data_IF_677514439400
#
_entry.id   IF_677514439400
#
_cell.length_a   1.000
_cell.length_b   1.000
_cell.length_c   1.000
_cell.angle_alpha   90.00
_cell.angle_beta   90.00
_cell.angle_gamma   90.00
#
_symmetry.space_group_name_H-M   'P 1'
#
loop_
_entity.id
_entity.type
_entity.pdbx_description
1 polymer ?
2 non-polymer ?
3 non-polymer ?
4 non-polymer ?
5 water ?
#
# COMPACT_ATOMS: atom_id res chain seq x y z
N UNK A 1 2.22 -3.43 5.59
CA UNK A 1 3.01 -3.39 6.81
C UNK A 1 2.13 -3.51 8.03
N UNK A 2 1.16 -2.59 8.20
CA UNK A 2 0.24 -2.62 9.35
C UNK A 2 -0.71 -3.81 9.27
N UNK A 3 -1.10 -4.31 10.44
CA UNK A 3 -2.00 -5.43 10.54
C UNK A 3 -2.91 -5.18 11.75
N UNK A 4 -4.11 -5.75 11.75
CA UNK A 4 -4.97 -5.62 12.92
C UNK A 4 -4.35 -6.62 13.89
N UNK A 5 -4.15 -6.21 15.14
CA UNK A 5 -3.55 -7.12 16.11
C UNK A 5 -4.59 -7.86 16.92
N UNK A 6 -5.62 -8.33 16.23
CA UNK A 6 -6.71 -9.08 16.82
C UNK A 6 -7.46 -9.77 15.66
N UNK A 7 -8.33 -10.71 15.99
CA UNK A 7 -9.09 -11.43 14.96
C UNK A 7 -10.58 -11.06 14.97
N UNK A 8 -11.03 -10.39 16.02
CA UNK A 8 -12.42 -9.96 16.08
C UNK A 8 -12.45 -8.49 15.65
N UNK A 9 -12.99 -8.26 14.46
CA UNK A 9 -13.06 -6.92 13.89
C UNK A 9 -14.49 -6.44 13.65
N UNK A 10 -14.74 -5.17 13.94
CA UNK A 10 -16.07 -4.60 13.77
C UNK A 10 -16.12 -3.55 12.67
N UNK A 11 -17.29 -3.44 12.03
CA UNK A 11 -17.45 -2.42 11.00
C UNK A 11 -18.83 -1.79 11.11
N UNK A 12 -18.97 -0.61 10.54
CA UNK A 12 -20.24 0.11 10.56
C UNK A 12 -20.36 0.95 9.31
N UNK A 13 -21.54 0.92 8.70
CA UNK A 13 -21.83 1.69 7.49
C UNK A 13 -22.43 3.02 7.93
N UNK A 14 -21.66 4.09 7.80
CA UNK A 14 -22.11 5.42 8.22
C UNK A 14 -23.32 5.96 7.47
N UNK A 15 -23.36 5.73 6.16
CA UNK A 15 -24.46 6.22 5.35
C UNK A 15 -24.63 5.34 4.12
N UNK A 16 -25.74 5.54 3.40
CA UNK A 16 -26.04 4.75 2.23
C UNK A 16 -26.19 5.54 0.94
N UNK A 17 -25.57 5.04 -0.12
CA UNK A 17 -25.69 5.68 -1.41
C UNK A 17 -27.14 5.54 -1.84
N UNK A 18 -27.69 6.57 -2.50
CA UNK A 18 -29.07 6.54 -2.96
C UNK A 18 -29.15 5.70 -4.25
N UNK A 19 -27.98 5.35 -4.78
CA UNK A 19 -27.91 4.55 -6.01
C UNK A 19 -28.55 3.18 -5.88
N UNK A 20 -28.44 2.60 -4.69
CA UNK A 20 -28.97 1.25 -4.44
C UNK A 20 -29.99 1.21 -3.31
N UNK A 21 -30.59 0.03 -3.13
CA UNK A 21 -31.54 -0.22 -2.06
C UNK A 21 -30.67 -0.44 -0.83
N UNK A 22 -31.10 0.08 0.32
CA UNK A 22 -30.37 -0.06 1.57
C UNK A 22 -29.94 -1.50 1.82
N UNK A 23 -30.87 -2.43 1.62
CA UNK A 23 -30.60 -3.84 1.83
C UNK A 23 -29.48 -4.35 0.93
N UNK A 24 -29.48 -3.90 -0.33
CA UNK A 24 -28.46 -4.32 -1.28
C UNK A 24 -27.08 -3.80 -0.88
N UNK A 25 -27.05 -2.61 -0.28
CA UNK A 25 -25.79 -2.04 0.18
C UNK A 25 -25.26 -2.88 1.35
N UNK A 26 -26.12 -3.14 2.33
CA UNK A 26 -25.71 -3.95 3.49
C UNK A 26 -25.21 -5.31 3.05
N UNK A 27 -25.94 -5.94 2.12
CA UNK A 27 -25.58 -7.26 1.64
C UNK A 27 -24.24 -7.27 0.89
N UNK A 28 -24.04 -6.31 0.01
CA UNK A 28 -22.80 -6.23 -0.76
C UNK A 28 -21.61 -6.13 0.20
N UNK A 29 -21.74 -5.29 1.23
CA UNK A 29 -20.67 -5.11 2.20
C UNK A 29 -20.46 -6.37 3.05
N UNK A 30 -21.56 -6.95 3.53
CA UNK A 30 -21.47 -8.18 4.33
C UNK A 30 -20.77 -9.27 3.53
N UNK A 31 -21.18 -9.44 2.28
CA UNK A 31 -20.59 -10.44 1.41
C UNK A 31 -19.09 -10.22 1.16
N UNK A 32 -18.70 -8.95 1.00
CA UNK A 32 -17.30 -8.64 0.77
C UNK A 32 -16.45 -9.02 1.99
N UNK A 33 -16.95 -8.74 3.19
CA UNK A 33 -16.21 -9.11 4.39
C UNK A 33 -16.11 -10.63 4.50
N UNK A 34 -17.20 -11.34 4.19
CA UNK A 34 -17.15 -12.80 4.28
C UNK A 34 -16.14 -13.41 3.32
N UNK A 35 -15.91 -12.73 2.20
CA UNK A 35 -14.92 -13.22 1.23
C UNK A 35 -13.59 -13.38 1.96
N UNK A 36 -13.25 -12.41 2.80
CA UNK A 36 -11.99 -12.47 3.55
C UNK A 36 -12.05 -13.35 4.80
N UNK A 37 -13.17 -13.33 5.52
CA UNK A 37 -13.27 -14.16 6.72
C UNK A 37 -13.24 -15.64 6.35
N UNK A 38 -13.71 -15.96 5.16
CA UNK A 38 -13.72 -17.36 4.72
C UNK A 38 -12.35 -17.99 4.57
N UNK A 39 -11.31 -17.19 4.36
CA UNK A 39 -9.96 -17.75 4.19
C UNK A 39 -8.97 -17.38 5.29
N UNK A 40 -9.48 -16.84 6.39
CA UNK A 40 -8.63 -16.44 7.52
C UNK A 40 -9.37 -16.71 8.82
N UNK A 41 -8.72 -16.42 9.97
CA UNK A 41 -9.33 -16.63 11.28
C UNK A 41 -10.15 -15.39 11.66
N UNK A 42 -10.14 -14.39 10.78
CA UNK A 42 -10.86 -13.15 11.06
C UNK A 42 -12.37 -13.30 11.12
N UNK A 43 -12.98 -12.64 12.09
CA UNK A 43 -14.43 -12.67 12.27
C UNK A 43 -14.94 -11.24 12.33
N UNK A 44 -15.81 -10.89 11.39
CA UNK A 44 -16.35 -9.54 11.28
C UNK A 44 -17.75 -9.39 11.84
N UNK A 45 -17.97 -8.35 12.64
CA UNK A 45 -19.26 -8.08 13.23
C UNK A 45 -19.71 -6.68 12.86
N UNK A 46 -20.93 -6.59 12.34
CA UNK A 46 -21.51 -5.32 11.94
C UNK A 46 -22.22 -4.67 13.12
N UNK A 47 -21.96 -3.39 13.35
CA UNK A 47 -22.61 -2.69 14.43
C UNK A 47 -23.43 -1.53 13.83
N UNK A 48 -24.60 -1.29 14.37
CA UNK A 48 -25.47 -0.23 13.87
C UNK A 48 -25.30 1.07 14.64
N UNK A 49 -24.56 0.99 15.73
CA UNK A 49 -24.31 2.16 16.55
C UNK A 49 -23.07 1.90 17.41
N UNK A 50 -22.37 2.98 17.76
CA UNK A 50 -21.17 2.82 18.56
C UNK A 50 -19.94 2.84 17.67
N UNK A 51 -18.76 2.73 18.27
CA UNK A 51 -17.52 2.74 17.50
C UNK A 51 -17.25 1.41 16.83
N UNK A 52 -16.70 1.48 15.62
CA UNK A 52 -16.36 0.29 14.86
C UNK A 52 -14.93 0.45 14.36
N UNK A 53 -14.26 -0.65 14.07
CA UNK A 53 -12.88 -0.60 13.59
C UNK A 53 -12.85 -0.03 12.18
N UNK A 54 -13.76 -0.53 11.34
CA UNK A 54 -13.85 -0.12 9.95
C UNK A 54 -15.16 0.64 9.67
N UNK A 55 -15.04 1.89 9.26
CA UNK A 55 -16.21 2.69 8.95
C UNK A 55 -16.38 2.81 7.44
N UNK A 56 -17.56 2.46 6.97
CA UNK A 56 -17.88 2.52 5.54
C UNK A 56 -18.68 3.79 5.31
N UNK A 57 -18.19 4.60 4.37
CA UNK A 57 -18.82 5.87 4.06
C UNK A 57 -18.93 6.11 2.56
N UNK A 58 -20.01 6.75 2.13
CA UNK A 58 -20.20 7.09 0.74
C UNK A 58 -20.11 8.62 0.72
N UNK A 59 -19.25 9.16 -0.13
CA UNK A 59 -19.09 10.62 -0.19
C UNK A 59 -18.49 11.07 -1.51
N UNK A 60 -18.69 12.35 -1.83
CA UNK A 60 -18.17 12.91 -3.06
C UNK A 60 -17.18 14.03 -2.73
N UNK A 61 -16.26 14.30 -3.65
CA UNK A 61 -15.28 15.35 -3.43
C UNK A 61 -14.61 15.24 -2.07
N UNK A 62 -14.38 16.39 -1.44
CA UNK A 62 -13.74 16.42 -0.12
C UNK A 62 -14.71 15.99 0.98
N UNK A 63 -14.30 15.00 1.77
CA UNK A 63 -15.15 14.50 2.84
C UNK A 63 -14.51 14.48 4.22
N UNK A 64 -13.45 15.26 4.39
CA UNK A 64 -12.81 15.34 5.70
C UNK A 64 -11.51 14.61 5.98
N UNK A 65 -11.07 13.70 5.11
CA UNK A 65 -9.83 12.98 5.37
C UNK A 65 -8.60 13.41 4.57
N UNK A 66 -8.69 14.57 3.93
CA UNK A 66 -7.60 15.13 3.12
C UNK A 66 -7.37 14.47 1.76
N UNK A 67 -8.19 13.46 1.43
CA UNK A 67 -8.08 12.78 0.14
C UNK A 67 -9.42 12.93 -0.57
N UNK A 68 -9.66 14.11 -1.11
CA UNK A 68 -10.93 14.40 -1.79
C UNK A 68 -11.16 13.50 -2.99
N UNK A 69 -12.41 13.09 -3.21
CA UNK A 69 -12.71 12.26 -4.37
C UNK A 69 -12.65 13.13 -5.64
N UNK A 70 -12.64 12.49 -6.80
CA UNK A 70 -12.46 13.20 -8.07
C UNK A 70 -13.59 13.23 -9.10
N UNK A 71 -14.84 13.02 -8.68
CA UNK A 71 -15.92 13.03 -9.65
C UNK A 71 -16.08 11.67 -10.29
N UNK A 72 -17.01 11.54 -11.22
CA UNK A 72 -17.25 10.26 -11.88
C UNK A 72 -16.01 9.73 -12.57
N UNK A 73 -15.76 8.43 -12.40
CA UNK A 73 -14.60 7.82 -13.01
C UNK A 73 -13.36 8.03 -12.17
N UNK A 74 -12.20 7.69 -12.71
CA UNK A 74 -10.96 7.85 -11.97
C UNK A 74 -10.97 6.99 -10.72
N UNK A 75 -10.63 7.58 -9.59
CA UNK A 75 -10.63 6.84 -8.33
C UNK A 75 -12.07 6.55 -7.96
N UNK A 76 -12.36 5.29 -7.65
CA UNK A 76 -13.73 4.88 -7.32
C UNK A 76 -13.99 4.81 -5.82
N UNK A 77 -12.91 4.61 -5.08
CA UNK A 77 -12.99 4.48 -3.63
C UNK A 77 -11.57 4.42 -3.09
N UNK A 78 -11.44 4.42 -1.77
CA UNK A 78 -10.13 4.31 -1.16
C UNK A 78 -10.30 3.84 0.28
N UNK A 79 -9.22 3.32 0.84
CA UNK A 79 -9.25 2.79 2.19
C UNK A 79 -7.91 2.98 2.88
N UNK A 80 -7.94 3.00 4.21
CA UNK A 80 -6.72 3.17 4.98
C UNK A 80 -6.38 1.85 5.67
N UNK A 81 -5.09 1.54 5.73
CA UNK A 81 -4.65 0.31 6.36
C UNK A 81 -5.01 0.26 7.83
N UNK A 82 -4.82 -0.91 8.47
CA UNK A 82 -5.13 -1.10 9.90
C UNK A 82 -4.48 -0.01 10.74
N UNK A 83 -5.23 0.51 11.70
CA UNK A 83 -4.73 1.54 12.57
C UNK A 83 -5.87 2.16 13.35
N UNK A 84 -5.53 3.05 14.28
CA UNK A 84 -6.53 3.71 15.08
C UNK A 84 -7.15 4.86 14.29
N UNK A 85 -8.24 5.41 14.82
CA UNK A 85 -8.91 6.51 14.15
C UNK A 85 -9.37 6.16 12.75
N UNK A 86 -8.89 6.92 11.78
CA UNK A 86 -9.21 6.72 10.36
C UNK A 86 -8.74 5.36 9.84
N UNK A 87 -7.75 4.78 10.50
CA UNK A 87 -7.24 3.49 10.05
C UNK A 87 -8.35 2.48 9.81
N UNK A 88 -8.25 1.74 8.71
CA UNK A 88 -9.27 0.73 8.41
C UNK A 88 -10.50 1.17 7.62
N UNK A 89 -10.83 2.46 7.70
CA UNK A 89 -12.01 2.98 7.02
C UNK A 89 -12.01 2.86 5.49
N UNK A 90 -13.18 2.55 4.95
CA UNK A 90 -13.35 2.39 3.51
C UNK A 90 -14.39 3.38 3.01
N UNK A 91 -13.97 4.23 2.06
CA UNK A 91 -14.83 5.25 1.51
C UNK A 91 -15.12 4.98 0.03
N UNK A 92 -16.35 5.27 -0.39
CA UNK A 92 -16.77 5.05 -1.75
C UNK A 92 -17.25 6.36 -2.38
N UNK A 93 -16.70 6.69 -3.54
CA UNK A 93 -17.03 7.93 -4.25
C UNK A 93 -18.49 7.93 -4.72
N UNK A 94 -19.30 8.79 -4.09
CA UNK A 94 -20.72 8.89 -4.43
C UNK A 94 -20.93 9.35 -5.87
N UNK A 95 -19.90 9.94 -6.47
CA UNK A 95 -20.00 10.39 -7.85
C UNK A 95 -20.02 9.21 -8.82
N UNK A 96 -19.79 8.00 -8.30
CA UNK A 96 -19.87 6.82 -9.13
C UNK A 96 -21.31 6.34 -8.99
N UNK A 97 -21.78 5.49 -9.90
CA UNK A 97 -23.13 4.95 -9.80
C UNK A 97 -22.96 3.51 -9.33
N UNK A 98 -23.22 3.29 -8.05
CA UNK A 98 -23.06 1.97 -7.45
C UNK A 98 -24.19 1.01 -7.79
N UNK A 99 -23.82 -0.21 -8.17
CA UNK A 99 -24.82 -1.20 -8.57
C UNK A 99 -24.58 -2.59 -7.98
N UNK A 100 -25.64 -3.42 -8.01
CA UNK A 100 -25.55 -4.79 -7.53
C UNK A 100 -24.86 -5.66 -8.59
N UNK A 101 -24.93 -5.25 -9.85
CA UNK A 101 -24.33 -6.00 -10.96
C UNK A 101 -23.48 -5.16 -11.91
N UNK A 102 -23.76 -5.25 -13.21
CA UNK A 102 -22.99 -4.53 -14.21
C UNK A 102 -23.49 -3.15 -14.61
N UNK A 103 -24.67 -2.75 -14.16
CA UNK A 103 -25.17 -1.44 -14.57
C UNK A 103 -24.34 -0.24 -14.13
N UNK A 104 -23.11 -0.46 -13.66
CA UNK A 104 -22.29 0.65 -13.21
C UNK A 104 -21.09 0.13 -12.46
N UNK A 105 -20.70 0.81 -11.37
CA UNK A 105 -19.56 0.34 -10.58
C UNK A 105 -20.11 -0.64 -9.55
N UNK A 106 -19.64 -1.88 -9.59
CA UNK A 106 -20.12 -2.90 -8.66
C UNK A 106 -19.61 -2.68 -7.24
N UNK A 107 -20.54 -2.43 -6.32
CA UNK A 107 -20.18 -2.20 -4.92
C UNK A 107 -19.48 -3.40 -4.30
N UNK A 108 -20.05 -4.59 -4.50
CA UNK A 108 -19.46 -5.80 -3.93
C UNK A 108 -18.00 -6.03 -4.29
N UNK A 109 -17.69 -6.02 -5.59
CA UNK A 109 -16.32 -6.23 -6.04
C UNK A 109 -15.40 -5.12 -5.55
N UNK A 110 -15.87 -3.88 -5.59
CA UNK A 110 -15.07 -2.76 -5.13
C UNK A 110 -14.79 -2.87 -3.64
N UNK A 111 -15.79 -3.30 -2.88
CA UNK A 111 -15.65 -3.47 -1.43
C UNK A 111 -14.65 -4.56 -1.07
N UNK A 112 -14.66 -5.67 -1.80
CA UNK A 112 -13.72 -6.74 -1.53
C UNK A 112 -12.31 -6.18 -1.65
N UNK A 113 -12.09 -5.40 -2.71
CA UNK A 113 -10.78 -4.79 -2.96
C UNK A 113 -10.40 -3.84 -1.82
N UNK A 114 -11.30 -2.91 -1.51
CA UNK A 114 -11.06 -1.93 -0.46
C UNK A 114 -10.85 -2.56 0.91
N UNK A 115 -11.64 -3.58 1.25
CA UNK A 115 -11.49 -4.22 2.54
C UNK A 115 -10.12 -4.92 2.60
N UNK A 116 -9.62 -5.34 1.45
CA UNK A 116 -8.31 -5.95 1.40
C UNK A 116 -7.34 -4.94 1.97
N UNK A 117 -7.48 -3.68 1.54
CA UNK A 117 -6.63 -2.60 2.03
C UNK A 117 -6.91 -2.34 3.50
N UNK A 118 -8.19 -2.38 3.87
CA UNK A 118 -8.57 -2.16 5.26
C UNK A 118 -7.89 -3.19 6.16
N UNK A 119 -7.58 -4.35 5.61
CA UNK A 119 -6.94 -5.42 6.36
C UNK A 119 -5.42 -5.38 6.24
N UNK A 120 -4.90 -4.47 5.42
CA UNK A 120 -3.46 -4.34 5.29
C UNK A 120 -2.83 -4.84 3.99
N UNK A 121 -3.63 -5.31 3.05
CA UNK A 121 -3.07 -5.77 1.79
C UNK A 121 -2.82 -4.62 0.83
N UNK A 122 -1.70 -4.69 0.12
CA UNK A 122 -1.38 -3.69 -0.86
C UNK A 122 -1.76 -4.27 -2.23
N UNK A 123 -1.34 -3.62 -3.30
CA UNK A 123 -1.64 -4.07 -4.66
C UNK A 123 -0.72 -5.17 -5.17
N UNK A 124 -1.32 -6.14 -5.85
CA UNK A 124 -0.58 -7.25 -6.45
C UNK A 124 -0.38 -6.99 -7.94
N UNK A 125 0.59 -7.66 -8.54
CA UNK A 125 0.84 -7.50 -9.97
C UNK A 125 0.07 -8.58 -10.71
N UNK A 126 -0.47 -9.53 -9.94
CA UNK A 126 -1.23 -10.63 -10.50
C UNK A 126 -2.59 -10.16 -11.02
N UNK A 127 -2.76 -10.17 -12.35
CA UNK A 127 -3.99 -9.74 -13.01
C UNK A 127 -5.22 -10.53 -12.56
N UNK A 128 -5.00 -11.70 -11.96
CA UNK A 128 -6.10 -12.52 -11.51
C UNK A 128 -6.55 -12.14 -10.09
N UNK A 129 -5.69 -11.41 -9.38
CA UNK A 129 -5.98 -11.01 -8.01
C UNK A 129 -6.99 -9.86 -7.88
N UNK A 130 -7.81 -9.92 -6.83
CA UNK A 130 -8.79 -8.87 -6.58
C UNK A 130 -8.03 -7.63 -6.10
N UNK A 131 -6.81 -7.83 -5.63
CA UNK A 131 -6.00 -6.71 -5.14
C UNK A 131 -5.16 -6.09 -6.27
N UNK A 132 -5.43 -6.50 -7.50
CA UNK A 132 -4.73 -5.93 -8.64
C UNK A 132 -5.17 -4.46 -8.57
N UNK A 133 -4.27 -3.53 -8.87
CA UNK A 133 -4.58 -2.09 -8.82
C UNK A 133 -5.67 -1.51 -9.71
N UNK A 134 -6.12 -2.26 -10.71
CA UNK A 134 -7.14 -1.77 -11.63
C UNK A 134 -8.48 -2.48 -11.51
N UNK A 135 -9.57 -1.71 -11.40
CA UNK A 135 -10.91 -2.26 -11.29
C UNK A 135 -11.29 -3.16 -12.46
N UNK A 136 -11.99 -4.24 -12.15
CA UNK A 136 -12.45 -5.17 -13.17
C UNK A 136 -13.80 -5.73 -12.76
N UNK A 137 -14.69 -5.92 -13.74
CA UNK A 137 -15.99 -6.47 -13.44
C UNK A 137 -16.02 -7.95 -13.83
N UNK A 138 -16.71 -8.75 -13.02
CA UNK A 138 -16.86 -10.18 -13.28
C UNK A 138 -18.18 -10.59 -12.67
N UNK A 139 -18.72 -11.73 -13.10
CA UNK A 139 -19.97 -12.21 -12.55
C UNK A 139 -19.74 -12.38 -11.05
N UNK A 140 -20.48 -11.61 -10.24
CA UNK A 140 -20.32 -11.66 -8.79
C UNK A 140 -20.61 -13.02 -8.15
N UNK A 141 -21.49 -13.80 -8.78
CA UNK A 141 -21.84 -15.11 -8.23
C UNK A 141 -20.74 -16.14 -8.40
N UNK A 142 -19.80 -15.89 -9.31
CA UNK A 142 -18.71 -16.82 -9.53
C UNK A 142 -17.36 -16.21 -9.15
N UNK A 143 -17.41 -15.06 -8.49
CA UNK A 143 -16.19 -14.38 -8.06
C UNK A 143 -15.39 -15.22 -7.06
N UNK A 144 -14.08 -15.19 -7.20
CA UNK A 144 -13.20 -15.93 -6.31
C UNK A 144 -11.85 -15.24 -6.15
N UNK A 145 -11.34 -15.23 -4.92
CA UNK A 145 -10.03 -14.63 -4.64
C UNK A 145 -8.98 -15.45 -5.38
N UNK A 146 -7.89 -14.82 -5.81
CA UNK A 146 -6.86 -15.58 -6.52
C UNK A 146 -5.93 -16.21 -5.48
N UNK A 147 -5.12 -17.17 -5.91
CA UNK A 147 -4.19 -17.81 -4.98
C UNK A 147 -3.29 -16.74 -4.36
N UNK A 148 -2.96 -15.72 -5.14
CA UNK A 148 -2.11 -14.65 -4.65
C UNK A 148 -2.80 -13.87 -3.53
N UNK A 149 -4.10 -13.60 -3.71
CA UNK A 149 -4.88 -12.88 -2.71
C UNK A 149 -4.88 -13.68 -1.40
N UNK A 150 -5.12 -14.99 -1.53
CA UNK A 150 -5.17 -15.88 -0.38
C UNK A 150 -3.83 -15.95 0.34
N UNK A 151 -2.77 -16.07 -0.44
CA UNK A 151 -1.42 -16.15 0.10
C UNK A 151 -1.09 -14.88 0.89
N UNK A 152 -1.45 -13.74 0.32
CA UNK A 152 -1.19 -12.48 0.99
C UNK A 152 -1.93 -12.26 2.30
N UNK A 153 -3.23 -12.55 2.32
CA UNK A 153 -4.01 -12.35 3.53
C UNK A 153 -3.69 -13.39 4.60
N UNK A 154 -3.29 -14.58 4.18
CA UNK A 154 -2.94 -15.63 5.14
C UNK A 154 -1.55 -15.44 5.75
N UNK A 155 -0.65 -14.78 5.02
CA UNK A 155 0.68 -14.54 5.58
C UNK A 155 0.52 -13.50 6.69
N UNK A 156 -0.53 -12.70 6.60
CA UNK A 156 -0.78 -11.68 7.62
C UNK A 156 -1.55 -12.21 8.82
N UNK A 157 -2.65 -12.93 8.57
CA UNK A 157 -3.50 -13.43 9.64
C UNK A 157 -3.53 -14.94 9.87
N UNK A 158 -2.84 -15.69 9.03
CA UNK A 158 -2.79 -17.13 9.17
C UNK A 158 -3.96 -17.87 8.55
N UNK A 159 -4.08 -19.14 8.93
CA UNK A 159 -5.13 -20.03 8.43
C UNK A 159 -4.74 -20.51 7.04
N UNK B 1 -2.35 6.28 1.73
CA UNK B 1 -3.18 7.05 2.65
C UNK B 1 -2.34 8.00 3.47
N UNK B 2 -1.40 7.47 4.28
CA UNK B 2 -0.53 8.29 5.13
C UNK B 2 0.46 9.10 4.30
N UNK B 3 0.82 10.26 4.83
CA UNK B 3 1.76 11.14 4.15
C UNK B 3 2.62 11.78 5.25
N UNK B 4 3.81 12.25 4.91
CA UNK B 4 4.63 12.94 5.91
C UNK B 4 4.02 14.34 5.91
N UNK B 5 3.81 14.92 7.09
CA UNK B 5 3.20 16.24 7.15
C UNK B 5 4.23 17.36 7.27
N UNK B 6 5.28 17.23 6.48
CA UNK B 6 6.36 18.19 6.44
C UNK B 6 7.13 17.92 5.15
N UNK B 7 8.00 18.83 4.75
CA UNK B 7 8.78 18.65 3.54
C UNK B 7 10.26 18.38 3.82
N UNK B 8 10.71 18.63 5.05
CA UNK B 8 12.10 18.35 5.40
C UNK B 8 12.12 16.98 6.09
N UNK B 9 12.69 16.01 5.41
CA UNK B 9 12.76 14.64 5.90
C UNK B 9 14.19 14.14 6.12
N UNK B 10 14.39 13.38 7.18
CA UNK B 10 15.71 12.85 7.48
C UNK B 10 15.78 11.34 7.38
N UNK B 11 16.94 10.84 6.99
CA UNK B 11 17.15 9.40 6.90
C UNK B 11 18.52 9.06 7.46
N UNK B 12 18.67 7.82 7.90
CA UNK B 12 19.91 7.33 8.47
C UNK B 12 20.10 5.87 8.09
N UNK B 13 21.31 5.52 7.69
CA UNK B 13 21.63 4.15 7.32
C UNK B 13 22.19 3.46 8.56
N UNK B 14 21.39 2.57 9.16
CA UNK B 14 21.80 1.87 10.36
C UNK B 14 23.02 0.96 10.21
N UNK B 15 23.08 0.22 9.12
CA UNK B 15 24.19 -0.69 8.89
C UNK B 15 24.41 -0.88 7.40
N UNK B 16 25.53 -1.51 7.03
CA UNK B 16 25.87 -1.71 5.63
C UNK B 16 26.05 -3.16 5.23
N UNK B 17 25.51 -3.52 4.07
CA UNK B 17 25.66 -4.87 3.56
C UNK B 17 27.12 -5.05 3.15
N UNK B 18 27.70 -6.22 3.43
CA UNK B 18 29.09 -6.51 3.08
C UNK B 18 29.22 -6.74 1.57
N UNK B 19 28.07 -6.85 0.90
CA UNK B 19 28.05 -7.07 -0.54
C UNK B 19 28.68 -5.93 -1.33
N UNK B 20 28.54 -4.72 -0.82
CA UNK B 20 29.07 -3.54 -1.51
C UNK B 20 30.01 -2.70 -0.65
N UNK B 21 30.75 -1.79 -1.28
CA UNK B 21 31.64 -0.90 -0.55
C UNK B 21 30.72 0.12 0.11
N UNK B 22 31.02 0.50 1.33
CA UNK B 22 30.21 1.46 2.07
C UNK B 22 29.86 2.70 1.26
N UNK B 23 30.81 3.25 0.50
CA UNK B 23 30.52 4.44 -0.28
C UNK B 23 29.49 4.18 -1.38
N UNK B 24 29.52 3.00 -1.97
CA UNK B 24 28.56 2.67 -3.02
C UNK B 24 27.18 2.54 -2.40
N UNK B 25 27.11 2.06 -1.17
CA UNK B 25 25.83 1.93 -0.49
C UNK B 25 25.26 3.32 -0.18
N UNK B 26 26.10 4.22 0.33
CA UNK B 26 25.64 5.58 0.63
C UNK B 26 25.18 6.27 -0.65
N UNK B 27 25.95 6.10 -1.71
CA UNK B 27 25.63 6.72 -2.99
C UNK B 27 24.30 6.22 -3.56
N UNK B 28 24.13 4.89 -3.60
CA UNK B 28 22.89 4.32 -4.11
C UNK B 28 21.69 4.89 -3.37
N UNK B 29 21.79 4.98 -2.05
CA UNK B 29 20.71 5.49 -1.22
C UNK B 29 20.47 6.97 -1.48
N UNK B 30 21.56 7.76 -1.49
CA UNK B 30 21.48 9.19 -1.73
C UNK B 30 20.79 9.44 -3.06
N UNK B 31 21.19 8.69 -4.09
CA UNK B 31 20.61 8.82 -5.42
C UNK B 31 19.12 8.51 -5.44
N UNK B 32 18.74 7.42 -4.76
CA UNK B 32 17.34 7.03 -4.72
C UNK B 32 16.48 8.16 -4.16
N UNK B 33 16.94 8.78 -3.07
CA UNK B 33 16.18 9.88 -2.47
C UNK B 33 16.10 11.07 -3.42
N UNK B 34 17.21 11.39 -4.09
CA UNK B 34 17.21 12.52 -5.01
C UNK B 34 16.23 12.32 -6.16
N UNK B 35 15.95 11.07 -6.48
CA UNK B 35 15.00 10.76 -7.55
C UNK B 35 13.66 11.40 -7.20
N UNK B 36 13.23 11.22 -5.96
CA UNK B 36 11.97 11.76 -5.49
C UNK B 36 11.98 13.25 -5.15
N UNK B 37 13.09 13.74 -4.58
CA UNK B 37 13.16 15.16 -4.24
C UNK B 37 13.21 15.99 -5.53
N UNK B 38 13.76 15.42 -6.59
CA UNK B 38 13.82 16.14 -7.85
C UNK B 38 12.46 16.50 -8.42
N UNK B 39 11.41 15.76 -8.05
CA UNK B 39 10.08 16.04 -8.58
C UNK B 39 9.05 16.46 -7.53
N UNK B 40 9.52 16.89 -6.37
CA UNK B 40 8.64 17.32 -5.28
C UNK B 40 9.35 18.39 -4.46
N UNK B 41 8.65 18.97 -3.48
CA UNK B 41 9.24 20.01 -2.63
C UNK B 41 10.01 19.35 -1.48
N UNK B 42 10.03 18.02 -1.46
CA UNK B 42 10.71 17.29 -0.39
C UNK B 42 12.23 17.52 -0.37
N UNK B 43 12.77 17.67 0.83
CA UNK B 43 14.20 17.88 1.05
C UNK B 43 14.70 16.77 1.97
N UNK B 44 15.67 15.98 1.52
CA UNK B 44 16.18 14.87 2.32
C UNK B 44 17.57 15.12 2.90
N UNK B 45 17.71 14.93 4.21
CA UNK B 45 18.99 15.11 4.86
C UNK B 45 19.41 13.81 5.52
N UNK B 46 20.67 13.44 5.31
CA UNK B 46 21.21 12.21 5.88
C UNK B 46 21.92 12.52 7.20
N UNK B 47 21.61 11.75 8.24
CA UNK B 47 22.26 11.96 9.53
C UNK B 47 23.00 10.69 9.95
N UNK B 48 24.20 10.86 10.51
CA UNK B 48 25.02 9.73 10.93
C UNK B 48 24.65 9.19 12.30
N UNK B 49 24.30 10.08 13.21
CA UNK B 49 23.90 9.70 14.56
C UNK B 49 22.58 10.39 14.88
N UNK B 50 21.88 9.88 15.88
CA UNK B 50 20.61 10.47 16.25
C UNK B 50 19.46 9.88 15.47
N UNK B 51 18.24 10.14 15.94
CA UNK B 51 17.05 9.61 15.27
C UNK B 51 16.77 10.28 13.95
N UNK B 52 16.24 9.50 13.02
CA UNK B 52 15.89 10.01 11.69
C UNK B 52 14.49 9.52 11.35
N UNK B 53 13.84 10.19 10.42
CA UNK B 53 12.48 9.80 10.01
C UNK B 53 12.49 8.44 9.35
N UNK B 54 13.42 8.26 8.41
CA UNK B 54 13.55 7.01 7.67
C UNK B 54 14.83 6.27 8.02
N UNK B 55 14.68 5.06 8.56
CA UNK B 55 15.82 4.25 8.93
C UNK B 55 16.07 3.18 7.86
N UNK B 56 17.28 3.16 7.31
CA UNK B 56 17.64 2.17 6.31
C UNK B 56 18.42 1.05 7.00
N UNK B 57 17.95 -0.17 6.82
CA UNK B 57 18.56 -1.33 7.46
C UNK B 57 18.71 -2.53 6.53
N UNK B 58 19.81 -3.26 6.69
CA UNK B 58 20.06 -4.46 5.92
C UNK B 58 19.96 -5.60 6.93
N UNK B 59 19.07 -6.56 6.69
CA UNK B 59 18.92 -7.68 7.60
C UNK B 59 18.38 -8.92 6.91
N UNK B 60 18.54 -10.06 7.56
CA UNK B 60 18.05 -11.34 7.03
C UNK B 60 17.06 -11.94 8.01
N UNK B 61 16.14 -12.76 7.49
CA UNK B 61 15.15 -13.39 8.34
C UNK B 61 14.50 -12.41 9.29
N UNK B 62 14.20 -12.86 10.50
CA UNK B 62 13.57 -12.03 11.52
C UNK B 62 14.52 -10.96 12.01
N UNK B 63 14.10 -9.70 11.92
CA UNK B 63 14.94 -8.60 12.36
C UNK B 63 14.25 -7.63 13.31
N UNK B 64 13.16 -8.06 13.93
CA UNK B 64 12.47 -7.22 14.90
C UNK B 64 11.16 -6.53 14.57
N UNK B 65 10.78 -6.44 13.30
CA UNK B 65 9.52 -5.76 12.98
C UNK B 65 8.35 -6.66 12.65
N UNK B 66 8.45 -7.94 12.97
CA UNK B 66 7.38 -8.90 12.75
C UNK B 66 7.17 -9.36 11.29
N UNK B 67 7.98 -8.83 10.38
CA UNK B 67 7.89 -9.20 8.97
C UNK B 67 9.24 -9.78 8.57
N UNK B 68 9.48 -11.02 8.98
CA UNK B 68 10.75 -11.69 8.71
C UNK B 68 11.02 -11.82 7.22
N UNK B 69 12.27 -11.63 6.82
CA UNK B 69 12.60 -11.80 5.41
C UNK B 69 12.59 -13.29 5.09
N UNK B 70 12.65 -13.62 3.80
CA UNK B 70 12.53 -15.02 3.36
C UNK B 70 13.71 -15.68 2.66
N UNK B 71 14.94 -15.26 2.93
CA UNK B 71 16.08 -15.89 2.27
C UNK B 71 16.26 -15.35 0.86
N UNK B 72 17.23 -15.90 0.13
CA UNK B 72 17.51 -15.46 -1.24
C UNK B 72 16.28 -15.49 -2.14
N UNK B 73 16.04 -14.41 -2.87
CA UNK B 73 14.89 -14.36 -3.76
C UNK B 73 13.60 -13.94 -3.06
N UNK B 74 12.48 -14.19 -3.71
CA UNK B 74 11.20 -13.81 -3.13
C UNK B 74 11.18 -12.33 -2.81
N UNK B 75 10.86 -11.99 -1.56
CA UNK B 75 10.82 -10.59 -1.16
C UNK B 75 12.25 -10.07 -1.04
N UNK B 76 12.54 -8.98 -1.73
CA UNK B 76 13.89 -8.41 -1.74
C UNK B 76 14.10 -7.36 -0.66
N UNK B 77 13.00 -6.72 -0.27
CA UNK B 77 13.03 -5.65 0.71
C UNK B 77 11.61 -5.23 1.01
N UNK B 78 11.45 -4.32 1.97
CA UNK B 78 10.13 -3.82 2.30
C UNK B 78 10.25 -2.51 3.05
N UNK B 79 9.16 -1.75 3.07
CA UNK B 79 9.16 -0.45 3.72
C UNK B 79 7.80 -0.13 4.31
N UNK B 80 7.79 0.71 5.34
CA UNK B 80 6.54 1.11 5.98
C UNK B 80 6.20 2.54 5.58
N UNK B 81 4.91 2.81 5.41
CA UNK B 81 4.47 4.13 5.02
C UNK B 81 4.72 5.17 6.11
N UNK B 82 4.58 6.46 5.79
CA UNK B 82 4.80 7.56 6.73
C UNK B 82 4.11 7.33 8.07
N UNK B 83 4.82 7.61 9.15
CA UNK B 83 4.28 7.44 10.48
C UNK B 83 5.40 7.49 11.50
N UNK B 84 5.04 7.45 12.78
CA UNK B 84 6.03 7.49 13.84
C UNK B 84 6.70 6.12 14.00
N UNK B 85 7.77 6.09 14.79
CA UNK B 85 8.49 4.85 15.05
C UNK B 85 8.94 4.13 13.79
N UNK B 86 8.40 2.94 13.59
CA UNK B 86 8.73 2.09 12.43
C UNK B 86 8.34 2.76 11.11
N UNK B 87 7.34 3.64 11.15
CA UNK B 87 6.90 4.32 9.95
C UNK B 87 8.04 4.91 9.12
N UNK B 88 7.97 4.73 7.80
CA UNK B 88 8.99 5.28 6.93
C UNK B 88 10.24 4.44 6.72
N UNK B 89 10.53 3.53 7.64
CA UNK B 89 11.72 2.70 7.54
C UNK B 89 11.74 1.74 6.35
N UNK B 90 12.93 1.59 5.76
CA UNK B 90 13.12 0.72 4.60
C UNK B 90 14.19 -0.32 4.89
N UNK B 91 13.79 -1.58 4.78
CA UNK B 91 14.69 -2.69 5.05
C UNK B 91 15.04 -3.48 3.79
N UNK B 92 16.27 -3.96 3.73
CA UNK B 92 16.76 -4.72 2.58
C UNK B 92 17.23 -6.10 3.02
N UNK B 93 16.71 -7.12 2.36
CA UNK B 93 17.05 -8.49 2.69
C UNK B 93 18.52 -8.78 2.39
N UNK B 94 19.29 -9.06 3.44
CA UNK B 94 20.71 -9.35 3.31
C UNK B 94 20.94 -10.68 2.58
N UNK B 95 19.91 -11.52 2.50
CA UNK B 95 20.07 -12.79 1.81
C UNK B 95 20.11 -12.59 0.29
N UNK B 96 19.96 -11.34 -0.12
CA UNK B 96 20.05 -10.99 -1.54
C UNK B 96 21.50 -10.50 -1.71
N UNK B 97 22.01 -10.47 -2.94
CA UNK B 97 23.35 -9.97 -3.18
C UNK B 97 23.19 -8.60 -3.80
N UNK B 98 23.39 -7.55 -3.00
CA UNK B 98 23.22 -6.18 -3.47
C UNK B 98 24.39 -5.69 -4.31
N UNK B 99 24.07 -5.02 -5.41
CA UNK B 99 25.10 -4.50 -6.31
C UNK B 99 24.83 -3.11 -6.85
N UNK B 100 25.89 -2.49 -7.39
CA UNK B 100 25.81 -1.16 -7.99
C UNK B 100 25.19 -1.27 -9.38
N UNK B 101 25.35 -2.42 -10.03
CA UNK B 101 24.78 -2.60 -11.37
C UNK B 101 23.97 -3.87 -11.60
N UNK B 102 24.33 -4.66 -12.61
CA UNK B 102 23.55 -5.84 -12.96
C UNK B 102 23.79 -7.21 -12.31
N UNK B 103 24.93 -7.45 -11.67
CA UNK B 103 25.21 -8.79 -11.13
C UNK B 103 24.59 -9.20 -9.82
N UNK B 104 23.35 -8.79 -9.62
CA UNK B 104 22.61 -9.15 -8.43
C UNK B 104 21.40 -8.25 -8.30
N UNK B 105 20.98 -7.99 -7.08
CA UNK B 105 19.82 -7.15 -6.89
C UNK B 105 20.34 -5.72 -6.80
N UNK B 106 19.91 -4.89 -7.73
CA UNK B 106 20.36 -3.50 -7.75
C UNK B 106 19.82 -2.70 -6.57
N UNK B 107 20.74 -2.22 -5.73
CA UNK B 107 20.35 -1.46 -4.55
C UNK B 107 19.62 -0.16 -4.91
N UNK B 108 20.23 0.65 -5.78
CA UNK B 108 19.61 1.91 -6.19
C UNK B 108 18.16 1.77 -6.66
N UNK B 109 17.93 0.89 -7.61
CA UNK B 109 16.58 0.69 -8.15
C UNK B 109 15.62 0.18 -7.09
N UNK B 110 16.10 -0.74 -6.25
CA UNK B 110 15.27 -1.28 -5.20
C UNK B 110 14.93 -0.17 -4.19
N UNK B 111 15.92 0.67 -3.90
CA UNK B 111 15.75 1.77 -2.95
C UNK B 111 14.77 2.84 -3.44
N UNK B 112 14.74 3.08 -4.75
CA UNK B 112 13.81 4.08 -5.27
C UNK B 112 12.40 3.57 -5.02
N UNK B 113 12.20 2.27 -5.25
CA UNK B 113 10.89 1.64 -5.07
C UNK B 113 10.48 1.69 -3.60
N UNK B 114 11.38 1.25 -2.72
CA UNK B 114 11.09 1.24 -1.29
C UNK B 114 10.86 2.64 -0.71
N UNK B 115 11.66 3.62 -1.13
CA UNK B 115 11.46 4.97 -0.60
C UNK B 115 10.11 5.49 -1.06
N UNK B 116 9.64 5.01 -2.20
CA UNK B 116 8.34 5.42 -2.69
C UNK B 116 7.33 5.02 -1.63
N UNK B 117 7.49 3.82 -1.11
CA UNK B 117 6.59 3.33 -0.05
C UNK B 117 6.81 4.16 1.21
N UNK B 118 8.06 4.49 1.48
CA UNK B 118 8.40 5.28 2.67
C UNK B 118 7.71 6.64 2.60
N UNK B 119 7.42 7.11 1.39
CA UNK B 119 6.78 8.40 1.20
C UNK B 119 5.26 8.31 1.08
N UNK B 120 4.73 7.10 1.08
CA UNK B 120 3.30 6.93 1.02
C UNK B 120 2.73 6.37 -0.27
N UNK B 121 3.57 6.06 -1.24
CA UNK B 121 3.08 5.52 -2.50
C UNK B 121 2.85 4.02 -2.45
N UNK B 122 1.76 3.58 -3.07
CA UNK B 122 1.44 2.17 -3.14
C UNK B 122 1.90 1.67 -4.50
N UNK B 123 1.45 0.48 -4.89
CA UNK B 123 1.83 -0.12 -6.17
C UNK B 123 0.93 0.31 -7.32
N UNK B 124 1.56 0.61 -8.45
CA UNK B 124 0.87 1.02 -9.65
C UNK B 124 0.68 -0.18 -10.58
N UNK B 125 -0.29 -0.09 -11.47
CA UNK B 125 -0.52 -1.15 -12.44
C UNK B 125 0.30 -0.80 -13.67
N UNK B 126 0.91 0.37 -13.67
CA UNK B 126 1.71 0.82 -14.80
C UNK B 126 3.09 0.16 -14.87
N UNK B 127 3.28 -0.72 -15.85
CA UNK B 127 4.54 -1.44 -16.07
C UNK B 127 5.74 -0.52 -16.25
N UNK B 128 5.45 0.73 -16.56
CA UNK B 128 6.48 1.73 -16.78
C UNK B 128 6.98 2.28 -15.45
N UNK B 129 6.12 2.21 -14.44
CA UNK B 129 6.40 2.73 -13.10
C UNK B 129 7.42 1.99 -12.24
N UNK B 130 8.17 2.74 -11.44
CA UNK B 130 9.14 2.15 -10.53
C UNK B 130 8.33 1.58 -9.37
N UNK B 131 7.09 2.04 -9.23
CA UNK B 131 6.23 1.55 -8.16
C UNK B 131 5.40 0.33 -8.59
N UNK B 132 5.73 -0.23 -9.75
CA UNK B 132 5.04 -1.43 -10.21
C UNK B 132 5.44 -2.44 -9.13
N UNK B 133 4.57 -3.39 -8.81
CA UNK B 133 4.92 -4.37 -7.77
C UNK B 133 6.04 -5.38 -8.03
N UNK B 134 6.47 -5.51 -9.29
CA UNK B 134 7.52 -6.46 -9.63
C UNK B 134 8.86 -5.83 -9.97
N UNK B 135 9.91 -6.31 -9.31
CA UNK B 135 11.27 -5.81 -9.52
C UNK B 135 11.71 -5.92 -10.98
N UNK B 136 12.44 -4.93 -11.45
CA UNK B 136 12.92 -4.93 -12.81
C UNK B 136 14.25 -4.21 -12.88
N UNK B 137 15.17 -4.77 -13.65
CA UNK B 137 16.46 -4.13 -13.79
C UNK B 137 16.48 -3.31 -15.07
N UNK B 138 17.19 -2.18 -15.02
CA UNK B 138 17.35 -1.28 -16.14
C UNK B 138 18.67 -0.58 -15.90
N UNK B 139 19.27 -0.06 -16.97
CA UNK B 139 20.54 0.66 -16.84
C UNK B 139 20.26 1.82 -15.88
N UNK B 140 20.92 1.80 -14.72
CA UNK B 140 20.69 2.83 -13.72
C UNK B 140 21.01 4.26 -14.15
N UNK B 141 21.87 4.42 -15.16
CA UNK B 141 22.23 5.75 -15.62
C UNK B 141 21.17 6.41 -16.50
N UNK B 142 20.22 5.62 -16.98
CA UNK B 142 19.17 6.15 -17.82
C UNK B 142 17.81 5.93 -17.18
N UNK B 143 17.82 5.53 -15.91
CA UNK B 143 16.57 5.30 -15.18
C UNK B 143 15.80 6.59 -15.00
N UNK B 144 14.48 6.50 -15.08
CA UNK B 144 13.63 7.67 -14.89
C UNK B 144 12.25 7.22 -14.43
N UNK B 145 11.66 8.01 -13.53
CA UNK B 145 10.33 7.73 -13.01
C UNK B 145 9.34 7.81 -14.17
N UNK B 146 8.21 7.12 -14.07
CA UNK B 146 7.22 7.18 -15.14
C UNK B 146 6.28 8.33 -14.83
N UNK B 147 5.44 8.70 -15.81
CA UNK B 147 4.50 9.79 -15.59
C UNK B 147 3.59 9.41 -14.42
N UNK B 148 3.29 8.13 -14.28
CA UNK B 148 2.43 7.66 -13.20
C UNK B 148 3.09 7.83 -11.84
N UNK B 149 4.39 7.59 -11.77
CA UNK B 149 5.13 7.74 -10.52
C UNK B 149 5.10 9.20 -10.12
N UNK B 150 5.34 10.08 -11.10
CA UNK B 150 5.35 11.52 -10.86
C UNK B 150 3.99 12.03 -10.41
N UNK B 151 2.94 11.64 -11.11
CA UNK B 151 1.60 12.07 -10.75
C UNK B 151 1.26 11.64 -9.33
N UNK B 152 1.60 10.40 -9.01
CA UNK B 152 1.33 9.89 -7.68
C UNK B 152 1.99 10.68 -6.56
N UNK B 153 3.31 10.86 -6.66
CA UNK B 153 4.04 11.57 -5.61
C UNK B 153 3.67 13.05 -5.53
N UNK B 154 3.35 13.65 -6.67
CA UNK B 154 2.99 15.07 -6.69
C UNK B 154 1.58 15.31 -6.17
N UNK B 155 0.72 14.30 -6.23
CA UNK B 155 -0.64 14.46 -5.71
C UNK B 155 -0.55 14.47 -4.19
N UNK B 156 0.48 13.83 -3.65
CA UNK B 156 0.68 13.78 -2.21
C UNK B 156 1.45 14.98 -1.66
N UNK B 157 2.53 15.38 -2.33
CA UNK B 157 3.35 16.48 -1.86
C UNK B 157 3.41 17.71 -2.75
N UNK B 158 2.80 17.64 -3.92
CA UNK B 158 2.78 18.78 -4.82
C UNK B 158 3.98 18.91 -5.73
N UNK B 159 4.02 20.04 -6.44
CA UNK B 159 5.09 20.38 -7.38
C UNK B 159 4.69 20.04 -8.81
X LIG C 1 -6.43 -0.47 -4.28
X LIG D 1 -12.00 9.21 2.13
X LIG E 1 -14.28 9.09 -8.81
X LIG F 1 -11.13 3.01 11.72
X LIG G 1 -23.74 7.75 -6.70
X LIG H 1 -5.59 3.71 -3.14
X LIG H 1 -5.95 3.18 -1.91
X LIG H 1 -4.87 2.30 -1.53
X LIG H 1 -3.91 2.34 -2.52
X LIG H 1 -2.73 1.58 -2.44
X LIG H 1 -2.53 0.78 -1.28
X LIG H 1 -3.52 0.74 -0.24
X LIG H 1 -4.71 1.52 -0.36
X LIG H 1 -4.37 3.23 -3.57
X LIG H 1 -3.81 3.53 -4.60
X LIG H 1 -6.98 3.41 -1.28
X LIG H 1 -6.42 4.67 -3.89
X LIG H 1 -6.96 4.20 -5.26
X LIG H 1 -8.08 3.13 -5.28
X LIG H 1 -8.65 2.96 -6.70
X LIG H 1 -10.06 2.33 -6.78
X LIG H 1 -11.02 3.06 -6.55
X LIG H 1 -10.19 0.88 -7.11
X LIG H 1 -9.17 0.13 -7.75
X LIG H 1 -9.35 -1.24 -8.05
X LIG H 1 -10.55 -1.93 -7.74
X LIG H 1 -11.56 -1.17 -7.08
X LIG H 1 -11.40 0.20 -6.78
X LIG H 1 -10.74 -3.39 -8.09
X LIG H 1 -12.02 -3.98 -8.12
X LIG H 1 -12.24 -5.31 -8.47
X LIG H 1 -11.15 -6.16 -8.82
X LIG H 1 -9.85 -5.60 -8.79
X LIG H 1 -9.65 -4.24 -8.43
X LIG H 1 -11.26 -7.51 -9.21
X LIG H 1 -12.55 -8.11 -9.26
X LIG H 1 -12.41 -9.56 -9.70
X LIG H 1 -7.57 1.75 -4.78
X LIG H 1 -6.59 1.21 -5.21
X LIG H 1 -8.32 1.23 -3.79
X LIG I 1 6.56 -2.48 -3.31
X LIG J 1 11.81 -5.17 8.21
X LIG K 1 14.43 -12.46 0.11
X LIG L 1 10.73 5.90 11.03
X LIG M 1 23.81 -9.93 0.96
X LIG N 1 5.63 -4.81 0.37
X LIG N 1 5.96 -3.60 0.96
X LIG N 1 4.89 -2.68 0.62
X LIG N 1 3.97 -3.37 -0.16
X LIG N 1 2.80 -2.73 -0.65
X LIG N 1 2.60 -1.37 -0.30
X LIG N 1 3.55 -0.67 0.50
X LIG N 1 4.72 -1.34 0.97
X LIG N 1 4.44 -4.73 -0.32
X LIG N 1 3.90 -5.64 -0.94
X LIG N 1 6.96 -3.36 1.64
X LIG N 1 6.44 -6.04 0.47
X LIG N 1 7.03 -6.59 -0.85
X LIG N 1 8.17 -5.79 -1.54
X LIG N 1 8.77 -6.60 -2.71
X LIG N 1 10.19 -6.16 -3.13
X LIG N 1 11.13 -6.54 -2.45
X LIG N 1 10.35 -5.31 -4.35
X LIG N 1 9.36 -5.22 -5.37
X LIG N 1 9.58 -4.40 -6.50
X LIG N 1 10.77 -3.64 -6.68
X LIG N 1 11.74 -3.74 -5.65
X LIG N 1 11.54 -4.55 -4.50
X LIG N 1 10.99 -2.80 -7.93
X LIG N 1 12.30 -2.41 -8.31
X LIG N 1 12.54 -1.66 -9.47
X LIG N 1 11.48 -1.25 -10.32
X LIG N 1 10.17 -1.63 -9.95
X LIG N 1 9.93 -2.39 -8.78
X LIG N 1 11.61 -0.51 -11.51
X LIG N 1 12.90 -0.11 -11.94
X LIG N 1 12.78 0.66 -13.25
X LIG N 1 7.68 -4.43 -2.09
X LIG N 1 6.71 -4.32 -2.81
X LIG N 1 8.42 -3.39 -1.68
#
# INVERSE_FOLDING_TARGET
GPVWRKHYITYRINNYTPDMNREDVDYAIRKAFQVWSNVTPLKFSKINTGMADILVVFARGAHGDFHAFDGKGGILAHAFGPGSGIGGDAHFDEDEFWTTHSGGTNLFLTAVHEIGHSLGLGHSSDPKAVMFPTYKYVDINTFRLSADDIRGIQSLYGDPKEN
GPVWRKHYITYRINNYTPDMNREDVDYAIRKAFQVWSNVTPLKFSKINTGMADILVVFARGAHGDFHAFDGKGGILAHAFGPGSGIGGDAHFDEDEFWTTHSGGTNLFLTAVHEIGHSLGLGHSSDPKAVMFPTYKYVDINTFRLSADDIRGIQSLYGDPKEN
ZN ZN
ZN ZN
CA CA
CA CA
CA CA
DEO N1 C1 C2 C3 C4 C5 C6 C7 C8 O1 O2 C9 C10 C11 C12 C13 O3 C14 C15 C16 C17 C18 C19 C20 C21 C22 C23 C24 C25 O4 C26 C27 C28 O5 O6
ZN ZN
ZN ZN
CA CA
CA CA
CA CA
DEO N1 C1 C2 C3 C4 C5 C6 C7 C8 O1 O2 C9 C10 C11 C12 C13 O3 C14 C15 C16 C17 C18 C19 C20 C21 C22 C23 C24 C25 O4 C26 C27 C28 O5 O6
#
